data_IF_750613174917
#
_entry.id   IF_750613174917
#
_cell.length_a   1.000
_cell.length_b   1.000
_cell.length_c   1.000
_cell.angle_alpha   90.00
_cell.angle_beta   90.00
_cell.angle_gamma   90.00
#
_symmetry.space_group_name_H-M   'P 1'
#
loop_
_entity.id
_entity.type
_entity.pdbx_description
1 polymer ?
#
# COMPACT_ATOMS: atom_id res chain seq x y z
N UNK A 1 -2.41 -14.91 4.04
CA UNK A 1 -2.61 -14.86 3.09
C UNK A 1 -3.61 -14.46 2.11
N UNK A 2 -4.92 -15.72 1.53
CA UNK A 2 -5.63 -15.14 0.97
C UNK A 2 -6.83 -13.95 1.70
N UNK A 3 -6.90 -13.95 2.82
CA UNK A 3 -7.75 -12.63 3.90
C UNK A 3 -7.09 -10.95 3.02
N UNK A 4 -6.01 -10.95 3.24
CA UNK A 4 -5.62 -9.55 3.24
C UNK A 4 -5.71 -9.53 1.49
N UNK A 5 -5.49 -10.58 0.14
CA UNK A 5 -5.65 -9.96 -1.01
C UNK A 5 -7.32 -10.02 -1.11
N UNK A 6 -8.12 -10.40 -0.53
CA UNK A 6 -9.72 -10.43 -0.61
C UNK A 6 -10.08 -9.31 -0.34
N UNK A 7 -9.41 -8.44 1.05
CA UNK A 7 -9.57 -6.96 1.64
C UNK A 7 -9.13 -6.38 0.33
N UNK A 8 -7.93 -6.39 0.23
CA UNK A 8 -7.11 -5.62 -0.22
C UNK A 8 -7.97 -5.16 -2.08
N UNK A 9 -8.66 -6.40 -2.38
CA UNK A 9 -9.34 -6.44 -3.79
C UNK A 9 -10.29 -5.42 -3.45
N UNK A 10 -11.01 -5.44 -2.36
CA UNK A 10 -11.79 -4.59 -2.52
C UNK A 10 -12.18 -3.05 -2.01
N UNK A 11 -10.67 -2.53 -1.60
CA UNK A 11 -10.38 -1.20 -1.43
C UNK A 11 -10.68 -0.23 -2.54
N UNK A 12 -11.22 0.64 -2.51
CA UNK A 12 -11.02 1.54 -3.51
C UNK A 12 -11.22 2.90 -3.04
N UNK A 13 -9.99 3.80 -2.78
CA UNK A 13 -9.70 5.01 -2.69
C UNK A 13 -8.59 5.46 -3.31
N UNK A 14 -8.49 6.96 -3.67
CA UNK A 14 -7.27 7.46 -4.36
C UNK A 14 -6.13 7.05 -3.70
N UNK A 15 -5.71 7.58 -2.41
CA UNK A 15 -5.03 7.17 -1.64
C UNK A 15 -4.37 5.51 -1.10
N UNK A 16 -4.63 4.98 -1.91
CA UNK A 16 -4.99 3.59 -1.64
C UNK A 16 -4.46 2.85 -2.74
N UNK A 17 -3.36 2.23 -2.62
CA UNK A 17 -2.14 1.11 -3.90
C UNK A 17 -3.20 0.26 -4.47
N UNK A 18 -3.63 -0.04 -6.19
CA UNK A 18 -4.10 -0.53 -6.42
C UNK A 18 -3.59 -2.46 -6.24
N UNK A 19 -4.47 -3.42 -6.03
CA UNK A 19 -4.14 -4.58 -6.08
C UNK A 19 -4.29 -5.06 -7.33
N UNK A 20 -3.73 -5.65 -8.39
CA UNK A 20 -3.53 -6.40 -9.67
C UNK A 20 -3.89 -8.16 -9.35
N UNK A 21 -3.36 -8.00 -8.52
CA UNK A 21 -3.71 -10.32 -8.54
C UNK A 21 -2.57 -10.62 -7.31
N UNK A 22 -2.53 -12.32 -7.45
CA UNK A 22 -1.59 -13.28 -7.18
C UNK A 22 -1.24 -13.79 -7.98
N UNK A 23 0.23 -14.29 -8.06
CA UNK A 23 0.54 -15.10 -8.55
C UNK A 23 1.74 -16.14 -7.71
N UNK A 24 1.43 -17.14 -8.28
CA UNK A 24 1.97 -18.67 -7.42
C UNK A 24 3.40 -19.27 -8.22
N UNK A 25 3.86 -18.28 -9.12
CA UNK A 25 5.13 -18.92 -10.39
C UNK A 25 5.86 -18.01 -10.04
N UNK A 26 5.50 -16.54 -10.16
CA UNK A 26 6.60 -16.07 -9.68
C UNK A 26 7.92 -15.96 -8.88
N UNK A 27 7.29 -16.80 -7.66
CA UNK A 27 8.20 -16.51 -6.55
C UNK A 27 7.79 -18.11 -5.72
N UNK A 28 7.24 -19.24 -6.85
CA UNK A 28 7.00 -20.50 -6.17
C UNK A 28 8.32 -21.08 -5.23
N UNK A 29 7.61 -21.51 -3.75
CA UNK A 29 6.33 -22.46 -3.06
C UNK A 29 5.34 -20.99 -2.35
N UNK A 30 5.75 -19.61 -2.71
CA UNK A 30 5.60 -18.31 -2.59
C UNK A 30 4.39 -18.14 -3.17
N UNK A 31 3.40 -17.45 -2.21
CA UNK A 31 2.13 -16.53 -3.03
C UNK A 31 3.25 -15.28 -2.91
N UNK A 32 2.79 -14.67 -4.39
CA UNK A 32 2.91 -12.57 -4.45
C UNK A 32 1.57 -12.04 -4.31
N UNK A 33 2.10 -10.76 -3.49
CA UNK A 33 0.30 -9.99 -3.50
C UNK A 33 1.16 -8.74 -5.19
N UNK A 34 -0.07 -8.47 -5.95
CA UNK A 34 0.56 -7.62 -7.04
C UNK A 34 0.18 -6.54 -7.06
N UNK A 35 0.91 -5.79 -7.31
CA UNK A 35 0.48 -3.98 -7.35
C UNK A 35 1.01 -3.38 -8.15
N UNK A 36 0.56 -2.09 -8.92
CA UNK A 36 1.39 -1.13 -9.61
C UNK A 36 2.87 -0.80 -9.53
N UNK A 37 4.07 -0.67 -10.04
CA UNK A 37 5.09 -0.31 -9.72
C UNK A 37 5.20 0.88 -9.56
N UNK A 38 5.74 1.60 -7.84
CA UNK A 38 6.24 2.85 -7.54
C UNK A 38 7.78 3.08 -7.91
N UNK A 39 7.26 4.02 -9.17
CA UNK A 39 8.65 4.48 -9.59
C UNK A 39 9.58 5.58 -8.40
N UNK A 40 8.96 5.80 -8.10
CA UNK A 40 9.26 6.63 -6.53
C UNK A 40 9.84 5.68 -5.33
N UNK A 41 9.56 4.60 -5.39
CA UNK A 41 9.74 3.97 -3.86
C UNK A 41 8.74 3.81 -3.26
N UNK A 42 9.38 4.04 -1.79
CA UNK A 42 8.84 4.17 -0.81
C UNK A 42 8.47 5.95 -0.09
N UNK A 43 7.60 6.12 0.64
CA UNK A 43 7.88 7.45 1.07
C UNK A 43 9.20 7.94 1.71
N UNK A 44 9.46 7.12 2.84
CA UNK A 44 10.95 7.61 3.13
C UNK A 44 12.15 8.30 1.99
N UNK A 45 12.48 7.15 0.58
CA UNK A 45 13.10 6.92 -0.08
C UNK A 45 12.87 8.59 -1.43
N UNK A 46 11.15 8.99 -1.54
CA UNK A 46 10.74 9.70 -1.70
C UNK A 46 11.12 10.64 -0.99
N UNK A 47 10.40 11.04 0.06
CA UNK A 47 11.46 12.46 0.82
C UNK A 47 12.59 12.58 0.68
N UNK A 48 13.38 11.40 0.85
CA UNK A 48 15.13 11.93 1.03
C UNK A 48 15.53 12.76 -0.13
N UNK A 49 14.78 11.92 -1.59
CA UNK A 49 14.99 12.46 -2.77
C UNK A 49 14.36 13.50 -3.13
N UNK A 50 13.56 14.38 -2.57
CA UNK A 50 12.48 15.60 -2.72
C UNK A 50 12.75 16.44 -1.37
N UNK A 51 13.42 17.16 -1.07
CA UNK A 51 13.66 17.59 0.44
C UNK A 51 12.27 18.91 0.36
N UNK A 52 12.30 19.53 -0.74
CA UNK A 52 11.15 20.52 -1.01
C UNK A 52 9.61 20.17 -1.44
N UNK A 53 9.25 18.73 -0.82
CA UNK A 53 8.13 18.18 -1.10
C UNK A 53 7.82 18.66 0.32
N UNK A 54 6.07 19.13 0.02
CA UNK A 54 5.10 19.61 1.33
C UNK A 54 4.57 18.06 2.08
N UNK A 55 5.50 18.02 3.08
CA UNK A 55 4.96 16.56 3.52
C UNK A 55 3.96 16.61 4.49
N UNK A 56 3.45 18.04 4.54
CA UNK A 56 1.75 17.89 5.44
C UNK A 56 0.92 17.43 4.13
N UNK A 57 0.87 17.32 2.80
CA UNK A 57 0.07 17.09 1.68
C UNK A 57 0.00 15.30 1.96
N UNK A 58 1.69 14.62 2.04
CA UNK A 58 1.53 13.11 2.27
C UNK A 58 0.95 12.67 3.65
N UNK A 59 1.02 13.81 4.75
CA UNK A 59 0.07 13.47 5.62
C UNK A 59 -1.16 13.67 5.39
N UNK A 60 -1.85 14.16 5.16
CA UNK A 60 -3.29 14.55 5.00
C UNK A 60 -3.53 12.82 3.88
N UNK A 61 -2.94 12.34 2.94
CA UNK A 61 -3.09 11.49 2.15
C UNK A 61 -3.42 10.45 2.79
N UNK A 62 -2.59 10.26 3.86
CA UNK A 62 -2.22 9.13 4.82
C UNK A 62 -3.64 8.80 5.70
N UNK A 63 -3.91 10.09 6.02
CA UNK A 63 -5.20 10.25 7.31
C UNK A 63 -6.46 9.86 6.75
N UNK A 64 -6.53 10.61 4.94
CA UNK A 64 -7.71 10.25 4.75
C UNK A 64 -7.84 8.92 4.01
N UNK A 65 -6.63 8.49 3.82
CA UNK A 65 -6.61 6.65 3.68
C UNK A 65 -7.60 6.20 5.00
N UNK A 66 -7.14 6.43 5.93
CA UNK A 66 -7.25 6.02 7.39
C UNK A 66 -8.46 5.83 7.63
N UNK A 67 -9.01 7.19 7.42
CA UNK A 67 -10.51 7.60 7.79
C UNK A 67 -11.30 6.48 6.72
N UNK A 68 -10.57 6.54 5.74
CA UNK A 68 -11.74 5.69 4.59
C UNK A 68 -11.71 3.96 5.04
N UNK A 69 -10.37 3.87 5.80
CA UNK A 69 -10.68 2.01 6.15
C UNK A 69 -11.92 1.63 7.31
N UNK A 70 -11.46 3.20 8.21
CA UNK A 70 -11.77 2.81 9.53
C UNK A 70 -13.60 3.20 9.08
N UNK A 71 -14.09 3.87 8.37
CA UNK A 71 -15.21 3.86 7.97
C UNK A 71 -15.96 2.70 7.22
N UNK A 72 -15.33 1.82 6.56
CA UNK A 72 -15.57 0.59 6.09
C UNK A 72 -16.38 -0.64 7.26
N UNK A 73 -17.47 -1.19 6.40
CA UNK A 73 -18.09 -2.45 7.88
C UNK A 73 -17.77 -3.84 7.40
N UNK A 74 -16.79 -4.60 7.98
CA UNK A 74 -16.60 -3.76 9.17
C UNK A 74 -15.11 -3.11 9.32
N UNK A 75 -14.60 -2.17 10.14
CA UNK A 75 -13.63 -1.27 10.22
C UNK A 75 -12.06 -1.86 10.01
N UNK A 76 -11.46 -1.60 8.92
CA UNK A 76 -10.08 -2.27 8.73
C UNK A 76 -9.47 -1.42 9.34
N UNK A 77 -8.80 -2.22 10.36
CA UNK A 77 -7.72 -1.48 11.38
C UNK A 77 -6.35 -2.12 10.53
N UNK A 78 -5.46 -1.07 10.43
CA UNK A 78 -3.71 -1.43 9.75
C UNK A 78 -2.93 -1.12 10.74
N UNK A 79 -2.72 -2.81 11.29
CA UNK A 79 -1.95 -2.76 12.64
C UNK A 79 -0.48 -2.40 11.89
N UNK A 80 -0.25 -2.28 10.89
CA UNK A 80 1.31 -1.98 10.44
C UNK A 80 1.44 -0.18 9.59
N UNK A 81 1.02 0.49 9.99
CA UNK A 81 1.29 2.09 9.66
C UNK A 81 2.37 2.37 10.04
N UNK A 82 3.74 1.72 9.32
CA UNK A 82 5.12 2.62 9.57
C UNK A 82 5.56 2.81 7.86
N UNK A 83 6.45 4.30 8.28
CA UNK A 83 6.56 5.45 7.12
C UNK A 83 7.76 4.80 6.09
N UNK A 84 7.89 3.32 6.83
CA UNK A 84 8.47 2.50 5.39
C UNK A 84 7.36 1.82 4.35
N UNK A 85 6.25 1.79 4.73
CA UNK A 85 5.16 0.89 4.22
C UNK A 85 3.70 1.57 4.10
N UNK A 86 3.66 3.05 4.46
CA UNK A 86 2.14 4.15 3.93
C UNK A 86 1.85 4.18 2.49
N UNK A 87 3.07 3.19 1.72
CA UNK A 87 2.73 3.06 0.19
C UNK A 87 2.78 2.08 0.02
N UNK A 88 2.83 0.79 0.70
CA UNK A 88 3.49 -0.55 0.11
C UNK A 88 2.63 -1.65 0.29
N UNK A 89 1.76 -2.03 -0.21
CA UNK A 89 1.21 -3.88 0.64
C UNK A 89 1.78 -4.57 -1.07
N UNK A 90 3.34 -4.34 -0.98
CA UNK A 90 4.65 -4.61 -2.00
C UNK A 90 5.19 -5.72 -0.94
N UNK A 91 4.32 -7.04 -1.17
CA UNK A 91 5.84 -8.13 -0.63
C UNK A 91 6.26 -8.43 -2.38
N UNK A 92 7.29 -7.88 -2.16
CA UNK A 92 8.60 -8.09 -3.41
C UNK A 92 7.75 -7.79 -4.90
N UNK A 93 7.91 -6.73 -5.12
CA UNK A 93 7.89 -6.41 -6.70
C UNK A 93 9.34 -7.17 -7.23
N UNK A 94 9.23 -7.94 -8.33
CA UNK A 94 10.66 -8.23 -8.73
C UNK A 94 10.91 -7.76 -9.92
N UNK A 95 12.70 -7.31 -9.51
CA UNK A 95 13.17 -7.53 -11.23
C UNK A 95 13.03 -8.53 -11.40
#
# INVERSE_FOLDING_TARGET
FCWEALVWRQLRHPNVLPFLGVSQNLFAPSYCLISPWMVNGNILSYLQAHPDHDRLTSLVQVADTMEYLHNLDPPIIHADIRGVRSLCISCHALR
#
